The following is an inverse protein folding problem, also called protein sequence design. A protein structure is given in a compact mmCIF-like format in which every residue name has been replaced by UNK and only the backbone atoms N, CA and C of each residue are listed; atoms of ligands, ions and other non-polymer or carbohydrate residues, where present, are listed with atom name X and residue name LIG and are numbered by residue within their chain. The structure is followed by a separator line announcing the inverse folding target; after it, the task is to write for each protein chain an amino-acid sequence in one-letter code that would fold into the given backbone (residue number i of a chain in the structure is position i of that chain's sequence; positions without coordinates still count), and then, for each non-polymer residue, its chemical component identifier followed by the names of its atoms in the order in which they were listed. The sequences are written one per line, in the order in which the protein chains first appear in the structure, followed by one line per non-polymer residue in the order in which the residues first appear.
data_IF_205217961228
#
_entry.id   IF_205217961228
#
_cell.length_a   1.000
_cell.length_b   1.000
_cell.length_c   1.000
_cell.angle_alpha   90.00
_cell.angle_beta   90.00
_cell.angle_gamma   90.00
#
_symmetry.space_group_name_H-M   'P 1'
#
loop_
_entity.id
_entity.type
_entity.pdbx_description
1 polymer ?
#
# COMPACT_ATOMS: atom_id res chain seq x y z
N UNK A 1 11.23 -8.27 -9.38
CA UNK A 1 10.39 -8.61 -8.46
C UNK A 1 9.64 -7.19 -7.49
N UNK A 2 8.37 -7.27 -7.82
CA UNK A 2 8.57 -6.42 -6.52
C UNK A 2 7.80 -7.29 -5.36
N UNK A 3 9.16 -6.98 -4.59
CA UNK A 3 9.58 -7.94 -2.87
C UNK A 3 8.14 -8.19 -2.63
N UNK A 4 8.45 -9.79 -2.13
CA UNK A 4 6.82 -9.90 -1.81
C UNK A 4 7.17 -9.86 -0.14
N UNK A 5 5.84 -9.37 0.15
CA UNK A 5 5.40 -9.13 1.18
C UNK A 5 5.71 -10.72 2.44
N UNK A 6 6.68 -10.60 3.82
CA UNK A 6 7.19 -11.58 4.04
C UNK A 6 5.84 -12.66 5.03
N UNK A 7 4.95 -11.55 5.40
CA UNK A 7 3.79 -12.04 5.87
C UNK A 7 2.44 -12.20 4.83
N UNK A 8 2.36 -13.37 5.30
CA UNK A 8 0.59 -13.60 4.39
C UNK A 8 0.12 -12.76 4.58
N UNK A 9 -0.39 -13.16 5.48
CA UNK A 9 -1.95 -12.00 6.36
C UNK A 9 -1.43 -10.95 5.67
N UNK A 10 -0.96 -10.17 5.77
CA UNK A 10 -0.11 -8.99 5.15
C UNK A 10 -0.17 -8.47 3.83
N UNK A 11 0.28 -9.74 3.14
CA UNK A 11 0.52 -9.81 1.60
C UNK A 11 -1.09 -9.80 0.79
N UNK A 12 -1.82 -10.72 1.78
CA UNK A 12 -3.84 -11.45 0.82
C UNK A 12 -4.35 -9.56 1.03
N UNK A 13 -4.04 -9.03 2.34
CA UNK A 13 -4.39 -7.73 2.84
C UNK A 13 -4.15 -6.37 1.89
N UNK A 14 -3.02 -6.60 1.25
CA UNK A 14 -2.43 -6.02 0.50
C UNK A 14 -2.95 -5.68 -1.06
N UNK A 15 -3.02 -6.61 -1.66
CA UNK A 15 -3.16 -7.36 -2.75
C UNK A 15 -4.98 -6.72 -2.43
N UNK A 16 -6.13 -7.61 -1.59
CA UNK A 16 -7.58 -6.86 -2.15
C UNK A 16 -7.21 -5.37 -1.69
N UNK A 17 -6.99 -4.54 -0.67
CA UNK A 17 -7.00 -2.96 -0.37
C UNK A 17 -6.31 -2.46 -1.40
N UNK A 18 -5.38 -2.97 -2.30
CA UNK A 18 -4.76 -2.02 -3.77
C UNK A 18 -5.70 -2.33 -4.67
N UNK A 19 -6.68 -3.66 -4.86
CA UNK A 19 -7.74 -3.76 -5.58
C UNK A 19 -8.72 -3.36 -5.42
N UNK A 20 -9.15 -2.87 -4.16
CA UNK A 20 -10.43 -1.81 -4.58
C UNK A 20 -10.13 -0.68 -4.54
N UNK A 21 -8.89 -0.07 -4.32
CA UNK A 21 -8.67 1.61 -4.78
C UNK A 21 -8.80 1.48 -6.28
N UNK A 22 -7.65 0.51 -7.06
CA UNK A 22 -8.12 0.43 -8.06
C UNK A 22 -9.26 0.41 -8.84
N UNK A 23 -10.21 -0.32 -8.54
CA UNK A 23 -11.74 -0.02 -8.88
C UNK A 23 -12.42 1.28 -8.27
N UNK A 24 -12.05 1.63 -7.61
CA UNK A 24 -12.43 3.00 -7.21
C UNK A 24 -11.92 3.94 -8.07
N UNK A 25 -10.86 4.11 -8.74
CA UNK A 25 -9.99 5.37 -8.94
C UNK A 25 -8.95 4.63 -10.09
N UNK A 26 -9.80 4.87 -11.16
CA UNK A 26 -9.17 3.45 -12.38
C UNK A 26 -8.20 4.24 -13.41
N UNK A 27 -7.42 5.87 -12.34
CA UNK A 27 -6.12 6.24 -13.07
C UNK A 27 -4.87 5.48 -12.29
N UNK A 28 -5.39 4.97 -10.91
CA UNK A 28 -4.37 3.66 -10.70
C UNK A 28 -3.82 2.62 -11.53
N UNK A 29 -2.90 2.62 -11.76
CA UNK A 29 -2.64 2.07 -12.79
C UNK A 29 -1.38 0.78 -12.33
N UNK A 30 -0.45 1.39 -11.17
CA UNK A 30 1.31 0.73 -10.22
C UNK A 30 1.12 1.16 -9.11
N UNK A 31 1.31 -0.31 -8.78
CA UNK A 31 1.66 0.38 -7.10
C UNK A 31 3.23 0.09 -6.87
N UNK A 32 3.17 0.31 -5.44
CA UNK A 32 4.91 -0.14 -4.73
C UNK A 32 4.58 -0.07 -3.83
N UNK A 33 5.11 -1.24 -3.16
CA UNK A 33 4.67 -1.80 -1.52
C UNK A 33 6.46 -0.90 -1.02
N UNK A 34 6.27 -0.39 -0.30
CA UNK A 34 7.47 0.50 0.92
C UNK A 34 8.03 -0.60 1.86
N UNK A 35 8.79 -1.81 1.02
CA UNK A 35 9.69 -2.66 2.03
C UNK A 35 8.84 -4.10 2.14
N UNK A 36 8.90 -5.09 2.81
CA UNK A 36 8.45 -6.31 2.63
C UNK A 36 8.05 -6.73 4.14
N UNK A 37 8.71 -6.02 4.77
CA UNK A 37 8.22 -6.67 6.38
C UNK A 37 7.23 -5.28 7.14
N UNK A 38 6.26 -5.40 7.80
CA UNK A 38 5.24 -4.71 8.37
C UNK A 38 6.31 -4.06 9.32
N UNK A 39 5.39 -2.96 9.68
CA UNK A 39 6.24 -1.63 10.71
C UNK A 39 5.24 -1.00 11.22
N UNK A 40 6.12 -0.19 12.04
CA UNK A 40 4.61 0.95 13.06
C UNK A 40 4.69 1.98 12.06
N UNK A 41 3.50 2.55 12.02
CA UNK A 41 2.80 3.51 11.35
C UNK A 41 3.75 4.88 11.67
N UNK A 42 4.02 5.72 10.85
CA UNK A 42 4.50 6.87 10.95
C UNK A 42 3.41 8.24 10.87
N UNK A 43 2.29 7.96 9.88
CA UNK A 43 1.39 8.65 9.88
C UNK A 43 0.40 8.36 11.60
N UNK A 44 0.54 7.60 11.94
CA UNK A 44 -0.25 7.20 13.46
C UNK A 44 0.55 6.52 14.03
N UNK A 45 1.69 7.21 14.85
CA UNK A 45 2.61 6.83 16.06
C UNK A 45 1.75 5.74 17.28
N UNK A 46 0.22 6.58 17.31
CA UNK A 46 -0.18 5.70 18.57
C UNK A 46 -0.83 4.27 18.54
N UNK A 47 -1.45 4.31 17.10
CA UNK A 47 -1.87 2.66 16.75
C UNK A 47 -0.76 1.89 16.60
N UNK A 48 -1.35 0.97 18.01
CA UNK A 48 -0.35 -0.50 17.96
C UNK A 48 -0.44 -1.38 17.18
N UNK A 49 -1.27 -1.58 16.09
CA UNK A 49 -1.08 -2.66 14.96
C UNK A 49 -0.29 -2.09 13.81
N UNK A 50 0.68 -3.08 13.46
CA UNK A 50 1.73 -3.16 12.57
C UNK A 50 1.05 -2.90 10.97
N UNK A 51 2.03 -1.96 10.18
CA UNK A 51 1.25 -1.46 8.64
C UNK A 51 2.42 -2.24 7.51
N UNK A 52 1.82 -2.44 6.38
CA UNK A 52 2.59 -2.36 5.30
C UNK A 52 2.17 -0.74 4.65
N UNK A 53 3.68 0.28 3.99
CA UNK A 53 3.15 1.32 3.43
C UNK A 53 3.01 1.31 1.82
N UNK A 54 2.45 1.66 1.40
CA UNK A 54 2.55 1.56 -0.31
C UNK A 54 2.38 3.09 -0.66
N UNK A 55 2.89 3.15 -2.25
CA UNK A 55 2.93 4.32 -3.14
C UNK A 55 1.94 3.70 -4.19
N UNK A 56 1.20 4.99 -5.22
CA UNK A 56 0.04 4.26 -6.04
C UNK A 56 0.47 5.31 -6.98
N UNK A 57 0.74 4.57 -8.25
CA UNK A 57 0.70 5.47 -9.54
C UNK A 57 -0.07 5.60 -10.18
N UNK A 58 0.32 6.63 -11.53
CA UNK A 58 -1.05 6.54 -12.61
C UNK A 58 -0.46 5.96 -13.94
N UNK A 59 1.04 5.12 -13.84
CA UNK A 59 1.44 4.40 -14.64
C UNK A 59 2.37 3.20 -14.13
N UNK A 60 2.53 2.06 -14.76
CA UNK A 60 3.59 1.42 -13.83
C UNK A 60 5.06 1.92 -14.30
N UNK A 61 5.16 3.20 -14.80
CA UNK A 61 6.41 3.48 -14.56
C UNK A 61 6.58 4.35 -13.49
N UNK A 62 7.21 3.59 -12.20
CA UNK A 62 7.09 4.05 -10.61
C UNK A 62 8.02 5.51 -10.45
N UNK A 63 7.54 6.48 -11.10
CA UNK A 63 8.20 7.84 -11.04
C UNK A 63 7.62 8.71 -10.29
N UNK A 64 8.22 10.01 -9.72
CA UNK A 64 7.30 10.95 -8.86
C UNK A 64 6.63 11.74 -9.45
N UNK A 65 6.47 12.02 -10.80
CA UNK A 65 5.88 12.55 -11.74
C UNK A 65 4.03 11.58 -12.23
N UNK A 66 4.60 9.94 -11.85
CA UNK A 66 3.25 9.25 -11.66
C UNK A 66 2.82 8.78 -10.44
N UNK A 67 3.35 9.18 -9.16
CA UNK A 67 3.15 8.87 -8.15
C UNK A 67 1.55 9.94 -8.42
N UNK A 68 0.62 9.37 -7.66
CA UNK A 68 -1.04 9.49 -7.66
C UNK A 68 -0.88 9.42 -5.97
N UNK A 69 -0.93 8.97 -5.10
CA UNK A 69 -1.11 8.71 -3.55
C UNK A 69 0.04 7.62 -2.85
N UNK A 70 -0.03 8.17 -1.53
CA UNK A 70 0.16 6.66 -0.70
C UNK A 70 -0.36 6.26 0.26
N UNK A 71 -0.39 5.25 0.79
CA UNK A 71 -1.14 4.71 1.72
C UNK A 71 -0.03 3.54 3.12
N UNK A 72 -1.41 2.79 3.62
CA UNK A 72 -0.53 1.78 4.45
C UNK A 72 -1.56 0.93 4.82
N UNK A 73 -1.21 -0.28 4.35
CA UNK A 73 -2.67 -1.15 4.87
C UNK A 73 -2.14 -2.46 6.27
N UNK A 74 -2.99 -2.98 7.13
CA UNK A 74 -3.10 -3.93 8.20
C UNK A 74 -2.85 -5.02 7.81
N UNK A 75 -2.85 -5.88 8.56
CA UNK A 75 -3.06 -7.62 8.17
C UNK A 75 -4.94 -7.63 7.84
N UNK A 76 -5.46 -7.05 8.97
CA UNK A 76 -7.04 -7.33 8.83
C UNK A 76 -7.69 -6.68 7.82
N UNK A 77 -6.83 -5.82 6.61
CA UNK A 77 -7.65 -5.04 5.68
C UNK A 77 -7.77 -3.60 5.85
N UNK A 78 -7.67 -3.28 7.04
CA UNK A 78 -8.04 -1.43 7.53
C UNK A 78 -6.76 -0.51 7.07
N UNK A 79 -7.03 0.29 6.30
CA UNK A 79 -5.51 0.86 5.89
C UNK A 79 -6.47 2.42 6.00
N UNK A 80 -5.24 3.24 5.66
CA UNK A 80 -5.71 4.71 4.95
C UNK A 80 -4.51 5.21 3.55
N UNK A 81 -5.55 5.87 2.73
CA UNK A 81 -4.66 6.27 1.76
C UNK A 81 -4.68 7.83 2.12
N UNK A 82 -3.49 8.63 1.51
CA UNK A 82 -3.34 9.40 1.54
C UNK A 82 -3.00 10.28 -0.33
N UNK A 83 -4.11 10.78 -0.83
CA UNK A 83 -3.97 11.53 -2.34
C UNK A 83 -3.49 12.97 -2.02
#
# INVERSE_FOLDING_TARGET
AVAAIREPAFQKSAENFVESIAAEVPIITGIKLNGSRPHKSHDDPADPKPVISFALYKSNKLNSRNRVASGHVHDDGTGHVNF
#
